data_IF_300625450596
#
_entry.id   IF_300625450596
#
_cell.length_a   1.000
_cell.length_b   1.000
_cell.length_c   1.000
_cell.angle_alpha   90.00
_cell.angle_beta   90.00
_cell.angle_gamma   90.00
#
_symmetry.space_group_name_H-M   'P 1'
#
loop_
_entity.id
_entity.type
_entity.pdbx_description
1 polymer ?
#
# COMPACT_ATOMS: atom_id res chain seq x y z
N UNK A 1 -8.24 12.15 -12.81
CA UNK A 1 -9.74 11.74 -12.09
C UNK A 1 -9.23 12.66 -10.18
N UNK A 2 -7.92 12.38 -9.64
CA UNK A 2 -7.32 12.82 -8.79
C UNK A 2 -7.97 14.02 -7.89
N UNK A 3 -7.50 14.97 -9.27
CA UNK A 3 -7.84 16.35 -8.76
C UNK A 3 -9.65 16.41 -8.55
N UNK A 4 -10.05 15.81 -9.39
CA UNK A 4 -11.92 15.91 -9.24
C UNK A 4 -12.28 15.29 -7.80
N UNK A 5 -11.62 14.03 -7.07
CA UNK A 5 -11.93 13.61 -5.77
C UNK A 5 -11.28 14.59 -5.13
N UNK A 6 -10.19 15.22 -4.97
CA UNK A 6 -9.62 16.72 -4.18
C UNK A 6 -10.53 17.67 -4.20
N UNK A 7 -11.37 18.00 -5.42
CA UNK A 7 -12.26 18.97 -5.43
C UNK A 7 -13.38 18.68 -4.84
N UNK A 8 -14.06 17.98 -5.04
CA UNK A 8 -15.76 17.19 -3.91
C UNK A 8 -15.09 17.34 -2.71
N UNK A 9 -13.83 16.50 -1.77
CA UNK A 9 -13.10 16.98 -0.79
C UNK A 9 -13.79 17.93 -0.24
N UNK A 10 -13.36 19.30 -1.16
CA UNK A 10 -12.93 19.97 -0.34
C UNK A 10 -14.01 20.88 -0.43
N UNK A 11 -14.60 20.82 -1.38
CA UNK A 11 -16.71 21.53 -1.09
C UNK A 11 -17.63 21.22 -0.35
N UNK A 12 -16.87 20.30 0.63
CA UNK A 12 -17.33 19.82 2.42
C UNK A 12 -17.52 20.81 2.76
N UNK A 13 -18.59 21.16 3.96
CA UNK A 13 -19.17 22.25 4.66
C UNK A 13 -17.94 21.94 6.15
N UNK A 14 -17.17 20.49 6.08
CA UNK A 14 -16.41 20.67 6.85
C UNK A 14 -15.25 19.48 6.34
N UNK A 15 -14.38 20.19 5.40
CA UNK A 15 -13.50 19.43 4.94
C UNK A 15 -12.76 18.54 5.52
N UNK A 16 -12.42 16.94 5.18
CA UNK A 16 -11.40 16.15 5.85
C UNK A 16 -9.84 17.12 6.44
N UNK A 17 -9.39 16.72 7.49
CA UNK A 17 -8.26 16.91 7.57
C UNK A 17 -6.98 16.17 7.11
N UNK A 18 -7.58 15.01 6.57
CA UNK A 18 -5.87 14.40 5.99
C UNK A 18 -7.16 13.87 4.57
N UNK A 19 -6.62 13.76 3.53
CA UNK A 19 -7.02 12.90 2.17
C UNK A 19 -6.01 11.49 1.98
N UNK A 20 -6.47 10.55 1.52
CA UNK A 20 -5.49 9.24 1.26
C UNK A 20 -6.14 8.88 0.75
N UNK A 21 -5.41 8.90 -0.80
CA UNK A 21 -6.00 8.34 -2.40
C UNK A 21 -5.14 7.08 -2.54
N UNK A 22 -5.82 5.70 -2.60
CA UNK A 22 -5.58 4.04 -2.73
C UNK A 22 -6.09 4.27 -4.39
N UNK A 23 -4.82 3.87 -5.28
CA UNK A 23 -4.84 3.59 -6.37
C UNK A 23 -3.64 2.70 -7.07
N UNK A 24 -3.96 1.51 -7.58
CA UNK A 24 -2.70 0.82 -8.34
C UNK A 24 -2.40 1.54 -9.49
N UNK A 25 -1.05 1.77 -10.19
CA UNK A 25 -0.26 2.12 -10.84
C UNK A 25 -0.63 1.25 -11.73
N UNK A 26 -0.85 -0.04 -11.82
CA UNK A 26 -1.30 -1.11 -13.33
C UNK A 26 0.09 -1.05 -14.26
N UNK A 27 1.11 -0.46 -13.24
CA UNK A 27 2.56 -0.56 -14.59
C UNK A 27 2.56 0.95 -15.26
N UNK A 28 1.67 1.93 -14.89
CA UNK A 28 1.51 3.09 -15.40
C UNK A 28 1.60 3.94 -14.65
N UNK A 29 3.16 4.17 -14.97
CA UNK A 29 3.95 5.52 -14.57
C UNK A 29 3.25 6.85 -14.46
N UNK A 30 2.35 7.11 -15.07
CA UNK A 30 1.63 8.55 -15.75
C UNK A 30 0.66 8.27 -14.91
N UNK A 31 0.10 7.07 -14.29
CA UNK A 31 -0.93 7.91 -12.84
C UNK A 31 -0.49 8.26 -11.57
N UNK A 32 1.08 7.98 -11.12
CA UNK A 32 1.30 8.71 -10.12
C UNK A 32 1.57 10.01 -10.56
N UNK A 33 2.12 10.37 -11.64
CA UNK A 33 2.42 12.02 -12.22
C UNK A 33 0.95 12.41 -12.09
N UNK A 34 0.30 11.78 -12.70
CA UNK A 34 -1.34 12.57 -12.64
C UNK A 34 -1.93 12.57 -11.08
N UNK A 35 -1.31 11.74 -10.06
CA UNK A 35 -1.96 12.26 -8.36
C UNK A 35 -0.63 13.50 -8.18
N UNK A 36 0.19 13.80 -8.25
CA UNK A 36 1.37 14.52 -8.29
C UNK A 36 0.63 16.51 -9.10
N UNK A 37 0.47 15.56 -9.81
CA UNK A 37 0.01 17.21 -10.56
C UNK A 37 -1.37 17.43 -9.77
N UNK A 38 -1.96 16.46 -9.79
CA UNK A 38 -3.38 16.92 -8.79
C UNK A 38 -3.52 17.75 -7.60
N UNK A 39 -2.02 17.06 -6.25
CA UNK A 39 -1.60 17.51 -5.03
C UNK A 39 -1.33 19.04 -5.41
N UNK A 40 -0.30 19.21 -6.17
CA UNK A 40 0.66 20.39 -7.13
C UNK A 40 -0.74 21.61 -7.51
N UNK A 41 -2.07 20.80 -8.22
CA UNK A 41 -2.62 22.14 -8.79
C UNK A 41 -3.89 22.91 -7.82
N UNK A 42 -3.23 22.67 -6.52
CA UNK A 42 -4.75 23.51 -5.68
C UNK A 42 -4.11 24.01 -4.78
N UNK A 43 -4.54 24.97 -4.48
CA UNK A 43 -4.17 25.27 -2.55
C UNK A 43 -5.50 24.43 -1.87
N UNK A 44 -5.48 23.32 -1.59
CA UNK A 44 -6.46 22.47 -0.80
C UNK A 44 -6.83 22.74 0.57
N UNK A 45 -7.65 22.28 0.97
CA UNK A 45 -8.30 22.55 2.60
C UNK A 45 -7.97 21.38 3.53
N UNK A 46 -6.81 20.88 2.90
CA UNK A 46 -6.49 19.19 3.59
C UNK A 46 -5.12 19.62 4.19
N UNK A 47 -4.66 19.49 5.89
CA UNK A 47 -3.21 19.45 6.03
C UNK A 47 -2.66 18.55 5.77
N UNK A 48 -2.99 17.03 4.65
CA UNK A 48 -2.57 16.07 4.37
C UNK A 48 -2.95 15.80 3.16
N UNK A 49 -2.37 15.41 1.85
CA UNK A 49 -2.91 14.80 0.84
C UNK A 49 -1.78 13.24 0.17
N UNK A 50 -2.07 12.54 0.90
CA UNK A 50 -0.82 11.22 0.57
C UNK A 50 -1.82 10.25 -0.61
N UNK A 51 -1.11 9.50 -1.48
CA UNK A 51 -0.98 8.25 -2.28
C UNK A 51 -0.56 6.91 -1.66
N UNK A 52 -1.52 6.20 -1.85
CA UNK A 52 -1.39 4.98 -1.82
C UNK A 52 -1.14 4.18 -2.61
N UNK A 53 -0.14 4.31 -3.69
CA UNK A 53 0.16 4.03 -5.42
C UNK A 53 1.01 2.83 -5.17
N UNK A 54 0.72 1.54 -5.00
CA UNK A 54 1.06 0.49 -5.34
C UNK A 54 1.16 0.11 -6.75
N UNK A 55 2.82 -0.32 -6.74
CA UNK A 55 3.61 -0.90 -8.14
C UNK A 55 3.60 -2.73 -7.84
N UNK A 56 3.01 -3.08 -8.67
CA UNK A 56 2.04 -2.69 -9.70
C UNK A 56 0.50 -2.38 -8.98
N UNK A 57 0.14 -2.91 -8.11
CA UNK A 57 -0.97 -3.51 -7.60
C UNK A 57 -0.88 -3.74 -6.05
N UNK A 58 -1.91 -3.32 -5.28
CA UNK A 58 -1.96 -3.73 -3.64
C UNK A 58 -1.63 -5.35 -3.44
N UNK A 59 -1.77 -6.14 -4.25
CA UNK A 59 -1.41 -7.26 -3.78
C UNK A 59 0.07 -7.36 -3.74
N UNK A 60 1.22 -6.73 -4.84
CA UNK A 60 2.69 -6.57 -4.53
C UNK A 60 2.76 -5.63 -2.90
N UNK A 61 2.52 -4.69 -2.38
CA UNK A 61 2.46 -4.79 -1.19
C UNK A 61 2.67 -5.90 -0.26
N UNK A 62 1.31 -6.55 -0.44
CA UNK A 62 0.39 -7.88 0.42
C UNK A 62 2.13 -8.69 0.74
N UNK A 63 2.06 -8.97 -0.66
CA UNK A 63 3.31 -10.10 -0.73
C UNK A 63 4.70 -9.40 0.07
N UNK A 64 5.25 -8.38 -0.66
CA UNK A 64 6.54 -7.96 0.19
C UNK A 64 6.58 -8.00 1.45
N UNK A 65 5.14 -7.70 2.15
CA UNK A 65 4.96 -7.51 3.67
C UNK A 65 4.64 -9.16 4.39
N UNK A 66 4.67 -10.11 3.55
CA UNK A 66 4.57 -11.80 3.96
C UNK A 66 5.60 -11.93 4.89
N UNK A 67 5.30 -12.73 5.96
CA UNK A 67 5.85 -13.60 6.83
C UNK A 67 5.81 -14.68 7.29
N UNK A 68 6.56 -15.94 6.34
CA UNK A 68 6.03 -17.36 6.64
C UNK A 68 6.23 -17.76 8.48
N UNK A 69 5.11 -17.50 9.11
CA UNK A 69 4.91 -17.73 10.54
C UNK A 69 5.15 -19.19 10.75
N UNK A 70 5.00 -20.65 9.99
CA UNK A 70 5.08 -22.13 10.26
C UNK A 70 6.22 -22.70 9.00
N UNK A 71 6.72 -24.07 9.13
CA UNK A 71 7.27 -24.74 7.93
C UNK A 71 6.07 -25.04 6.82
N UNK A 72 5.05 -24.79 6.78
CA UNK A 72 4.25 -25.14 6.04
C UNK A 72 4.57 -24.31 4.58
N UNK A 73 4.44 -22.62 5.36
CA UNK A 73 4.69 -21.41 4.50
C UNK A 73 5.70 -21.43 4.43
N UNK A 74 7.39 -21.52 4.94
CA UNK A 74 8.56 -21.48 4.40
C UNK A 74 8.20 -22.35 3.36
N UNK A 75 8.15 -23.71 3.19
CA UNK A 75 7.95 -24.68 2.12
C UNK A 75 7.49 -23.87 1.10
N UNK A 76 6.57 -23.47 0.92
CA UNK A 76 5.38 -22.85 0.29
C UNK A 76 5.97 -21.23 -0.68
N UNK A 77 6.57 -20.65 0.07
CA UNK A 77 7.65 -19.25 -0.39
C UNK A 77 8.59 -19.63 -1.23
N UNK A 78 9.28 -20.83 -0.69
CA UNK A 78 10.73 -21.59 -1.32
C UNK A 78 9.75 -22.46 -2.90
N UNK A 79 9.23 -22.74 -2.73
CA UNK A 79 8.20 -22.85 -3.93
C UNK A 79 7.91 -21.88 -5.13
N UNK A 80 7.46 -20.96 -4.56
CA UNK A 80 7.07 -20.03 -5.66
C UNK A 80 8.46 -19.22 -5.86
N UNK A 81 9.41 -19.07 -5.01
CA UNK A 81 10.86 -18.42 -5.23
C UNK A 81 11.57 -19.58 -6.31
N UNK A 82 11.62 -20.75 -6.45
CA UNK A 82 11.75 -21.73 -7.28
C UNK A 82 11.12 -21.69 -8.66
N UNK A 83 9.61 -21.49 -8.47
CA UNK A 83 9.00 -21.00 -9.80
C UNK A 83 8.95 -19.65 -10.29
N UNK A 84 9.33 -18.93 -9.82
CA UNK A 84 10.00 -17.62 -9.86
C UNK A 84 11.39 -17.18 -10.70
N UNK A 85 12.14 -17.92 -10.41
CA UNK A 85 13.46 -17.50 -10.10
C UNK A 85 13.79 -16.02 -9.51
N UNK A 86 13.03 -15.52 -8.23
CA UNK A 86 13.12 -14.71 -7.53
C UNK A 86 12.64 -14.66 -6.16
N UNK A 87 12.86 -13.86 -4.98
CA UNK A 87 12.14 -14.00 -4.29
C UNK A 87 11.04 -12.86 -4.11
N UNK A 88 9.65 -13.31 -4.43
CA UNK A 88 8.31 -12.75 -4.53
C UNK A 88 8.26 -11.58 -3.25
N UNK A 89 8.71 -11.69 -1.88
CA UNK A 89 8.91 -10.65 -1.03
C UNK A 89 9.90 -10.00 -0.90
N UNK A 90 10.95 -9.74 -1.49
CA UNK A 90 11.87 -9.16 -1.92
C UNK A 90 11.96 -8.02 -2.94
N UNK A 91 11.32 -8.73 -3.88
CA UNK A 91 11.07 -8.28 -5.30
C UNK A 91 9.59 -8.49 -6.13
N UNK A 92 8.73 -7.91 -5.19
CA UNK A 92 6.99 -7.87 -4.78
C UNK A 92 6.83 -6.87 -7.11
N UNK A 93 7.64 -5.74 -7.33
CA UNK A 93 8.04 -4.82 -8.12
C UNK A 93 7.51 -6.10 -9.79
N UNK A 94 8.61 -6.77 -9.35
CA UNK A 94 8.16 -7.91 -10.57
C UNK A 94 7.19 -8.95 -10.89
N UNK A 95 6.40 -8.89 -10.01
CA UNK A 95 4.89 -9.22 -10.23
C UNK A 95 4.25 -8.68 -11.36
N UNK A 96 4.69 -8.67 -12.54
CA UNK A 96 3.97 -7.65 -13.39
C UNK A 96 2.80 -8.01 -14.52
N UNK A 97 2.48 -9.51 -13.84
CA UNK A 97 1.47 -10.47 -14.91
C UNK A 97 0.20 -10.11 -14.90
N UNK A 98 -0.83 -9.25 -15.65
CA UNK A 98 -2.57 -8.91 -15.39
C UNK A 98 -3.02 -10.41 -15.88
N UNK A 99 -2.29 -11.56 -16.41
CA UNK A 99 -3.07 -12.82 -16.27
C UNK A 99 -3.09 -13.65 -15.34
N UNK A 100 -4.51 -14.10 -14.84
CA UNK A 100 -4.45 -14.53 -13.36
C UNK A 100 -4.01 -15.94 -13.55
N UNK A 101 -3.94 -16.78 -15.03
CA UNK A 101 -3.12 -17.97 -14.71
C UNK A 101 -1.16 -18.01 -14.89
N UNK A 102 -0.68 -16.83 -15.06
CA UNK A 102 0.67 -16.77 -15.29
C UNK A 102 0.89 -17.00 -13.85
N UNK A 103 2.67 -17.21 -13.87
CA UNK A 103 2.94 -17.31 -12.71
C UNK A 103 3.76 -15.87 -11.76
N UNK A 104 3.96 -14.89 -12.96
CA UNK A 104 4.15 -13.91 -12.20
C UNK A 104 3.00 -12.76 -11.70
N UNK A 105 1.61 -13.34 -11.84
CA UNK A 105 0.92 -12.20 -10.97
C UNK A 105 0.41 -12.47 -9.84
N UNK A 106 0.03 -11.52 -9.29
CA UNK A 106 0.37 -10.97 -7.81
C UNK A 106 -0.68 -11.88 -6.94
N UNK A 107 -1.96 -11.47 -7.92
CA UNK A 107 -2.87 -12.15 -6.91
C UNK A 107 -3.12 -13.49 -6.58
N UNK A 108 -2.51 -13.94 -7.81
CA UNK A 108 -2.12 -15.55 -7.37
C UNK A 108 -0.97 -16.57 -6.70
N UNK A 109 0.25 -15.30 -7.05
CA UNK A 109 1.13 -15.36 -5.54
C UNK A 109 0.52 -15.14 -4.28
N UNK A 110 -0.13 -14.54 -4.31
CA UNK A 110 -0.58 -14.17 -2.82
C UNK A 110 -1.17 -15.47 -2.45
N UNK A 111 -2.41 -15.61 -3.13
CA UNK A 111 -3.40 -16.41 -2.91
C UNK A 111 -2.58 -17.93 -2.90
N UNK A 112 -1.74 -18.06 -3.34
CA UNK A 112 -0.39 -19.43 -2.94
C UNK A 112 0.20 -19.51 -1.30
N UNK A 113 0.71 -17.82 -1.38
CA UNK A 113 1.20 -17.56 0.51
C UNK A 113 0.06 -17.56 1.31
N UNK A 114 -1.06 -17.84 1.56
CA UNK A 114 -2.30 -17.20 1.87
C UNK A 114 -2.98 -18.48 2.04
N UNK A 115 -2.87 -19.91 1.27
CA UNK A 115 -3.18 -21.01 1.04
C UNK A 115 -4.30 -21.40 2.47
N UNK A 116 -3.13 -21.41 3.16
CA UNK A 116 -2.95 -21.81 5.01
C UNK A 116 -3.00 -21.28 5.64
N UNK A 117 -3.74 -21.04 6.94
CA UNK A 117 -3.23 -19.78 8.13
C UNK A 117 -3.88 -18.71 8.12
N UNK A 118 -3.55 -16.79 8.80
CA UNK A 118 -4.32 -16.29 8.23
C UNK A 118 -4.63 -15.98 7.28
N UNK A 119 -5.19 -14.73 6.70
CA UNK A 119 -5.42 -13.78 5.49
C UNK A 119 -4.45 -12.76 5.40
N UNK A 120 -4.55 -12.45 4.16
CA UNK A 120 -3.38 -10.97 4.19
C UNK A 120 -3.55 -9.95 4.70
N UNK A 121 -4.78 -9.40 5.14
CA UNK A 121 -5.09 -8.52 5.44
C UNK A 121 -4.65 -8.47 7.45
N UNK A 122 -5.69 -9.57 7.84
CA UNK A 122 -4.95 -10.04 9.23
C UNK A 122 -3.59 -10.21 9.26
N UNK A 123 -2.60 -10.50 8.93
CA UNK A 123 -1.26 -10.38 8.60
C UNK A 123 -0.35 -8.85 8.83
N UNK A 124 -1.14 -8.42 7.58
CA UNK A 124 -0.37 -6.89 7.31
C UNK A 124 -0.74 -5.75 8.49
N UNK A 125 -1.71 -6.42 9.14
CA UNK A 125 -2.25 -5.24 10.18
C UNK A 125 -1.09 -5.84 11.39
N UNK A 126 0.03 -6.87 11.64
CA UNK A 126 0.57 -6.78 12.93
C UNK A 126 1.57 -6.60 12.07
N UNK A 127 2.37 -6.48 11.06
CA UNK A 127 3.88 -6.14 10.08
C UNK A 127 4.12 -4.82 11.01
N UNK A 128 5.29 -5.09 11.83
CA UNK A 128 6.37 -4.19 11.98
C UNK A 128 6.32 -3.02 10.83
N UNK A 129 6.01 -1.57 11.30
CA UNK A 129 5.99 -0.55 10.21
C UNK A 129 7.50 -0.04 9.58
N UNK A 130 8.54 -0.38 10.22
CA UNK A 130 9.89 -0.61 9.59
C UNK A 130 10.32 -1.63 8.92
N UNK A 131 9.28 -2.87 8.98
CA UNK A 131 9.79 -4.19 7.50
C UNK A 131 9.57 -3.45 6.19
N UNK A 132 7.74 -3.04 6.44
CA UNK A 132 6.63 -2.74 5.32
C UNK A 132 7.81 -1.53 4.77
N UNK A 133 8.85 -0.66 5.27
CA UNK A 133 9.71 0.27 4.62
C UNK A 133 10.75 0.13 4.54
N UNK A 134 11.42 -1.29 4.73
CA UNK A 134 12.41 -2.16 4.11
C UNK A 134 12.28 -2.82 3.32
N UNK A 135 11.14 -3.78 2.84
CA UNK A 135 10.64 -4.42 1.96
C UNK A 135 9.79 -3.42 0.92
N UNK A 136 9.69 -2.53 0.79
CA UNK A 136 8.79 -1.74 0.39
C UNK A 136 9.16 -0.68 -1.16
N UNK A 137 10.18 -0.46 -1.15
CA UNK A 137 11.40 0.39 -1.71
C UNK A 137 10.71 0.29 -3.00
N UNK A 138 10.39 -0.57 -4.71
CA UNK A 138 10.63 -0.62 -5.25
C UNK A 138 9.38 -0.81 -6.16
N UNK A 139 8.37 -1.13 -4.97
CA UNK A 139 6.61 -1.27 -5.35
C UNK A 139 5.74 0.00 -4.78
N UNK A 140 6.79 1.16 -3.78
CA UNK A 140 6.14 1.90 -3.87
C UNK A 140 5.60 2.12 -2.23
N UNK A 141 5.33 0.86 -1.81
CA UNK A 141 5.03 0.73 -0.11
C UNK A 141 6.36 1.40 1.08
N UNK A 142 7.49 1.80 0.63
CA UNK A 142 8.40 1.93 1.48
C UNK A 142 8.40 3.52 2.01
N UNK A 143 7.94 4.04 0.27
CA UNK A 143 7.17 5.65 0.28
C UNK A 143 6.33 6.05 1.06
N UNK A 144 5.37 5.34 0.64
CA UNK A 144 3.92 5.30 1.68
C UNK A 144 3.93 5.07 2.88
N UNK A 145 4.48 4.06 3.79
CA UNK A 145 5.04 4.38 4.99
C UNK A 145 5.19 5.19 5.62
N UNK A 146 6.40 6.07 5.21
CA UNK A 146 7.01 7.02 5.77
C UNK A 146 6.26 8.31 5.32
N UNK A 147 5.43 8.43 4.31
CA UNK A 147 4.90 9.92 4.42
C UNK A 147 3.14 9.23 5.27
N UNK A 148 2.80 8.76 5.40
CA UNK A 148 2.12 8.07 6.79
C UNK A 148 2.83 8.47 8.12
N UNK A 149 4.36 8.11 8.36
CA UNK A 149 4.94 8.27 9.27
C UNK A 149 4.79 9.80 10.13
N UNK A 150 5.58 10.65 9.14
CA UNK A 150 5.88 11.55 8.68
C UNK A 150 4.44 12.82 8.50
N UNK A 151 3.56 12.59 8.29
CA UNK A 151 2.30 13.26 7.99
C UNK A 151 0.96 12.95 8.27
N UNK A 152 0.79 11.44 8.11
CA UNK A 152 -0.97 11.21 8.69
C UNK A 152 -1.04 11.21 9.87
N UNK A 153 -0.13 10.01 10.63
CA UNK A 153 0.33 10.44 12.25
C UNK A 153 -0.11 11.29 12.94
N UNK A 154 0.56 12.32 12.66
CA UNK A 154 0.99 13.86 14.04
C UNK A 154 -0.72 14.47 13.67
N UNK A 155 -1.70 14.25 12.53
CA UNK A 155 -2.59 14.83 12.19
C UNK A 155 -3.92 14.15 13.46
N UNK A 156 -3.48 12.31 13.20
CA UNK A 156 -4.61 11.56 13.66
C UNK A 156 -4.34 11.72 15.57
N UNK A 157 -2.75 11.76 15.87
CA UNK A 157 -2.45 11.99 17.44
C UNK A 157 -3.15 13.35 17.94
N UNK A 158 -3.13 14.43 16.95
CA UNK A 158 -3.92 15.39 17.79
C UNK A 158 -5.43 15.62 17.54
N UNK A 159 -6.19 14.72 16.77
CA UNK A 159 -7.16 14.61 16.65
C UNK A 159 -7.48 13.13 17.61
N UNK A 160 -6.86 12.73 17.95
CA UNK A 160 -7.83 12.04 19.37
C UNK A 160 -7.27 12.42 20.52
N UNK A 161 -6.04 13.31 20.45
CA UNK A 161 -6.09 14.37 22.31
C UNK A 161 -7.20 15.40 22.52
N UNK A 162 -7.48 15.83 21.40
CA UNK A 162 -8.71 16.56 21.19
C UNK A 162 -10.58 16.12 21.60
N UNK A 163 -10.37 14.49 21.30
CA UNK A 163 -11.56 13.99 21.40
C UNK A 163 -11.15 12.59 23.22
N UNK A 164 -10.71 13.02 23.66
CA UNK A 164 -10.22 12.48 24.96
C UNK A 164 -10.38 13.54 25.98
N UNK A 165 -10.45 14.81 25.75
CA UNK A 165 -11.32 15.82 26.47
C UNK A 165 -12.74 16.32 26.64
N UNK A 166 -13.49 15.38 26.04
CA UNK A 166 -14.97 14.82 26.64
C UNK A 166 -15.60 13.78 27.12
N UNK A 167 -14.64 13.80 28.66
CA UNK A 167 -15.66 12.55 29.20
C UNK A 167 -15.38 13.00 30.61
#
# INVERSE_FOLDING_TARGET
MHRAALLLFAEESEPPVAVVIARDLDGRAERAECFAQAVAAGSWPFDVVLGALPEPEIEAWLVAAWVPEDDAERQRLDALRRELHFDPCVQPERLTSKNEADRKNAKRVLAVLTTTGRDADARWADVLIERLEASGAACGLARFVREVREHLVPVVERGGASASGLR
#
